data_IF_787579681767
#
_entry.id   IF_787579681767
#
_cell.length_a   1.000
_cell.length_b   1.000
_cell.length_c   1.000
_cell.angle_alpha   90.00
_cell.angle_beta   90.00
_cell.angle_gamma   90.00
#
_symmetry.space_group_name_H-M   'P 1'
#
loop_
_entity.id
_entity.type
_entity.pdbx_description
1 polymer ?
#
# COMPACT_ATOMS: atom_id res chain seq x y z
N UNK A 1 52.11 -31.00 57.64
CA UNK A 1 53.12 -30.98 58.62
C UNK A 1 52.50 -29.49 59.40
N UNK A 2 52.35 -29.01 60.64
CA UNK A 2 51.91 -28.13 61.29
C UNK A 2 50.34 -27.81 61.34
N UNK A 3 49.21 -28.36 62.02
CA UNK A 3 48.57 -28.43 63.60
C UNK A 3 48.18 -26.85 63.33
N UNK A 4 46.59 -26.71 63.77
CA UNK A 4 45.99 -27.68 64.73
C UNK A 4 44.54 -25.97 65.04
N UNK A 5 43.20 -27.00 64.46
CA UNK A 5 42.06 -27.57 65.58
C UNK A 5 41.86 -26.92 66.79
N UNK A 6 40.03 -26.39 66.68
CA UNK A 6 39.39 -26.53 67.66
C UNK A 6 38.00 -26.25 66.85
N UNK A 7 37.04 -26.95 66.96
CA UNK A 7 36.34 -27.61 68.04
C UNK A 7 35.56 -26.54 68.92
N UNK A 8 34.09 -26.56 68.93
CA UNK A 8 33.09 -27.45 68.95
C UNK A 8 31.45 -26.99 69.27
N UNK A 9 30.79 -28.07 69.13
CA UNK A 9 29.47 -28.00 69.74
C UNK A 9 28.25 -26.43 69.78
N UNK A 10 27.16 -26.51 69.12
CA UNK A 10 26.21 -27.04 68.72
C UNK A 10 24.73 -26.58 69.57
N UNK A 11 23.53 -25.65 69.26
CA UNK A 11 22.47 -26.48 69.96
C UNK A 11 21.40 -25.31 69.23
N UNK A 12 20.36 -25.46 68.11
CA UNK A 12 19.02 -25.30 68.22
C UNK A 12 18.37 -24.33 68.82
N UNK A 13 17.73 -23.65 68.01
CA UNK A 13 16.06 -23.02 68.75
C UNK A 13 15.45 -22.34 67.84
N UNK A 14 14.68 -22.41 67.16
CA UNK A 14 13.64 -21.06 66.65
C UNK A 14 13.10 -19.86 67.21
N UNK A 15 13.46 -18.72 67.07
CA UNK A 15 12.13 -18.05 66.77
C UNK A 15 12.01 -16.49 67.08
N UNK A 16 11.63 -15.57 66.46
CA UNK A 16 11.28 -14.63 66.23
C UNK A 16 11.51 -12.93 66.36
N UNK A 17 11.47 -12.37 65.47
CA UNK A 17 11.30 -11.00 65.32
C UNK A 17 12.40 -9.78 65.54
N UNK A 18 12.03 -8.95 64.20
CA UNK A 18 12.42 -7.83 64.41
C UNK A 18 13.61 -6.93 64.75
N UNK A 19 14.78 -6.31 63.74
CA UNK A 19 14.77 -5.14 63.36
C UNK A 19 16.38 -5.36 62.63
N UNK A 20 16.27 -4.62 61.34
CA UNK A 20 16.44 -3.89 60.70
C UNK A 20 17.94 -3.66 60.15
N UNK A 21 18.61 -4.12 59.20
CA UNK A 21 19.66 -3.27 58.44
C UNK A 21 20.10 -3.82 57.19
N UNK A 22 19.76 -3.25 56.21
CA UNK A 22 20.63 -2.87 54.67
C UNK A 22 21.31 -3.59 54.24
N UNK A 23 21.14 -4.56 53.14
CA UNK A 23 21.66 -4.40 51.44
C UNK A 23 21.03 -5.07 50.71
N UNK A 24 20.57 -4.37 49.65
CA UNK A 24 20.57 -4.41 48.37
C UNK A 24 20.38 -5.52 47.25
N UNK A 25 19.67 -5.64 46.58
CA UNK A 25 19.84 -6.37 45.42
C UNK A 25 18.43 -6.58 44.30
N UNK A 26 18.38 -6.14 43.46
CA UNK A 26 17.23 -6.11 42.59
C UNK A 26 16.35 -6.28 42.38
N UNK A 27 15.22 -5.37 42.40
CA UNK A 27 13.67 -5.43 42.36
C UNK A 27 13.69 -5.03 40.75
N UNK A 28 12.88 -5.41 39.76
CA UNK A 28 12.19 -4.63 38.58
C UNK A 28 12.30 -3.67 37.83
N UNK A 29 13.06 -4.23 36.81
CA UNK A 29 12.62 -3.74 35.45
C UNK A 29 12.56 -4.31 34.45
N UNK A 30 11.27 -5.26 34.44
CA UNK A 30 11.08 -5.78 32.64
C UNK A 30 10.48 -4.32 32.26
N UNK A 31 11.31 -3.72 31.66
CA UNK A 31 10.64 -2.54 30.64
C UNK A 31 9.92 -3.37 29.79
N UNK A 32 8.27 -2.90 30.17
CA UNK A 32 7.15 -2.79 29.41
C UNK A 32 7.97 -2.09 27.87
N UNK A 33 8.16 -3.08 26.78
CA UNK A 33 7.82 -2.83 25.36
C UNK A 33 6.44 -2.54 25.18
N UNK A 34 5.75 -1.31 25.25
CA UNK A 34 4.80 -0.94 24.93
C UNK A 34 4.76 -1.02 23.59
N UNK A 35 4.36 -2.33 22.98
CA UNK A 35 3.96 -2.39 21.43
C UNK A 35 2.60 -1.72 21.26
N UNK A 36 2.91 -0.46 20.75
CA UNK A 36 2.09 0.22 20.12
C UNK A 36 1.57 -0.56 19.33
N UNK A 37 0.35 -1.13 19.91
CA UNK A 37 -0.78 -1.87 18.54
C UNK A 37 -1.45 -1.06 17.29
N UNK A 38 -0.60 -1.23 16.58
CA UNK A 38 -0.51 -0.31 14.94
C UNK A 38 -2.00 -1.91 14.74
N UNK A 39 -2.84 -0.76 14.10
CA UNK A 39 -4.10 -1.69 13.53
C UNK A 39 -3.55 -2.42 12.33
N UNK A 40 -3.99 -3.58 11.78
CA UNK A 40 -4.21 -4.03 10.34
C UNK A 40 -4.64 -3.18 9.32
N UNK A 41 -4.03 -2.52 8.22
CA UNK A 41 -4.28 -1.76 7.10
C UNK A 41 -5.80 -2.20 6.86
N UNK A 42 -6.31 -1.56 6.27
CA UNK A 42 -7.46 -1.80 5.10
C UNK A 42 -7.32 -2.22 4.24
N UNK A 43 -7.46 -3.16 3.18
CA UNK A 43 -6.94 -3.35 2.01
C UNK A 43 -8.19 -3.64 1.27
N UNK A 44 -8.37 -2.82 -0.16
CA UNK A 44 -9.16 -2.87 -1.06
C UNK A 44 -8.86 -2.51 -2.77
N UNK A 45 -8.62 -2.91 -3.67
CA UNK A 45 -8.90 -2.39 -5.23
C UNK A 45 -8.78 -0.77 -5.03
N UNK A 46 -8.78 0.19 -5.43
CA UNK A 46 -9.14 1.56 -5.87
C UNK A 46 -9.49 1.96 -7.08
N UNK A 47 -8.97 1.59 -7.97
CA UNK A 47 -8.81 1.06 -9.15
C UNK A 47 -8.32 -0.04 -10.57
N UNK A 48 -9.40 0.12 -10.97
CA UNK A 48 -9.41 -1.43 -12.19
C UNK A 48 -9.21 -0.70 -13.97
N UNK A 49 -8.61 -1.09 -14.09
CA UNK A 49 -8.98 -0.79 -15.95
C UNK A 49 -9.11 -2.05 -16.82
N UNK A 50 -9.99 -2.52 -17.27
CA UNK A 50 -10.47 -3.88 -18.43
C UNK A 50 -9.89 -2.65 -19.57
N UNK A 51 -9.41 -3.53 -20.58
CA UNK A 51 -9.15 -3.52 -21.83
C UNK A 51 -9.65 -4.78 -22.67
N UNK A 52 -10.43 -4.67 -23.58
CA UNK A 52 -10.28 -5.96 -24.76
C UNK A 52 -10.34 -5.26 -26.53
N UNK A 53 -11.02 -6.23 -27.01
CA UNK A 53 -11.69 -5.60 -28.47
C UNK A 53 -12.98 -5.53 -28.57
N UNK A 54 -13.54 -4.81 -29.37
CA UNK A 54 -14.96 -4.92 -29.53
C UNK A 54 -14.99 -4.95 -31.15
N UNK A 55 -15.43 -5.90 -31.37
CA UNK A 55 -15.61 -6.03 -33.32
C UNK A 55 -16.38 -5.25 -33.46
N UNK A 56 -16.66 -4.98 -35.37
CA UNK A 56 -16.99 -4.11 -35.51
C UNK A 56 -18.73 -3.50 -35.51
N UNK A 57 -19.68 -5.11 -35.22
CA UNK A 57 -21.06 -5.44 -34.94
C UNK A 57 -21.18 -4.86 -33.28
N UNK A 58 -20.62 -5.26 -32.82
CA UNK A 58 -20.63 -5.07 -30.63
C UNK A 58 -20.73 -3.74 -30.62
N UNK A 59 -19.54 -3.07 -31.58
CA UNK A 59 -19.28 -1.69 -31.57
C UNK A 59 -20.46 -0.78 -31.70
N UNK A 60 -21.17 -1.40 -32.79
CA UNK A 60 -22.39 -0.26 -33.22
C UNK A 60 -23.34 -1.08 -32.08
N UNK A 61 -23.23 -2.11 -32.28
CA UNK A 61 -24.78 -2.43 -30.92
C UNK A 61 -24.64 -1.91 -29.77
N UNK A 62 -23.20 -1.84 -29.24
CA UNK A 62 -23.19 -1.55 -27.94
C UNK A 62 -23.54 0.36 -27.97
N UNK A 63 -22.86 0.96 -29.24
CA UNK A 63 -22.95 2.46 -29.43
C UNK A 63 -24.50 2.51 -29.47
N UNK A 64 -25.16 2.01 -29.94
CA UNK A 64 -26.62 2.27 -30.12
C UNK A 64 -27.40 1.97 -28.62
N UNK A 65 -27.15 0.87 -28.01
CA UNK A 65 -27.05 0.68 -26.64
C UNK A 65 -27.54 1.72 -25.76
N UNK A 66 -26.02 2.38 -26.03
CA UNK A 66 -25.83 3.91 -24.76
C UNK A 66 -26.31 5.23 -25.49
N UNK A 67 -26.65 5.01 -26.69
CA UNK A 67 -27.26 6.49 -27.08
C UNK A 67 -29.06 6.03 -26.57
N UNK A 68 -29.43 5.18 -26.56
CA UNK A 68 -30.60 4.99 -25.47
C UNK A 68 -31.27 4.76 -23.82
N UNK A 69 -29.73 4.65 -23.58
CA UNK A 69 -29.80 4.68 -21.73
C UNK A 69 -29.86 6.03 -21.27
N UNK A 70 -30.78 6.32 -20.59
CA UNK A 70 -30.47 7.73 -20.15
C UNK A 70 -29.34 7.80 -19.01
N UNK A 71 -28.80 6.88 -18.31
CA UNK A 71 -27.63 6.63 -17.36
C UNK A 71 -26.39 6.69 -17.89
N UNK A 72 -26.45 6.56 -19.26
CA UNK A 72 -24.75 6.99 -19.81
C UNK A 72 -24.66 8.26 -20.22
N UNK A 73 -24.10 9.02 -20.31
CA UNK A 73 -23.44 10.03 -21.65
C UNK A 73 -22.51 9.38 -22.38
N UNK A 74 -22.83 9.88 -23.96
CA UNK A 74 -22.45 9.78 -24.80
C UNK A 74 -21.21 10.86 -25.37
N UNK A 75 -20.45 11.09 -25.72
CA UNK A 75 -19.54 11.98 -26.40
C UNK A 75 -18.49 11.42 -27.17
N UNK A 76 -18.17 12.09 -28.05
CA UNK A 76 -16.90 12.15 -29.41
C UNK A 76 -17.02 10.96 -30.39
N UNK A 77 -18.62 10.68 -30.90
CA UNK A 77 -19.07 9.83 -31.70
C UNK A 77 -18.79 9.62 -32.83
N UNK A 78 -18.15 9.02 -33.37
CA UNK A 78 -17.99 8.61 -34.73
C UNK A 78 -17.97 6.88 -35.12
N UNK A 79 -18.01 6.22 -35.93
CA UNK A 79 -17.74 4.99 -36.31
C UNK A 79 -16.84 4.15 -35.49
N UNK A 80 -15.55 4.81 -35.81
CA UNK A 80 -14.39 4.34 -35.25
C UNK A 80 -14.24 4.76 -33.88
N UNK A 81 -15.10 5.07 -33.56
CA UNK A 81 -14.49 6.10 -31.68
C UNK A 81 -16.47 6.17 -31.07
N UNK A 82 -15.96 6.01 -29.88
CA UNK A 82 -16.66 6.99 -28.31
C UNK A 82 -16.08 6.87 -26.79
N UNK A 83 -16.54 7.56 -27.09
CA UNK A 83 -16.49 7.71 -25.18
C UNK A 83 -17.70 8.14 -24.53
N UNK A 84 -17.63 7.13 -22.95
CA UNK A 84 -18.58 7.18 -22.15
C UNK A 84 -18.78 7.53 -21.09
N UNK A 85 -19.28 8.14 -20.39
CA UNK A 85 -19.58 7.71 -18.55
C UNK A 85 -20.91 7.14 -18.11
N UNK A 86 -20.59 6.16 -17.88
CA UNK A 86 -21.88 5.25 -17.27
C UNK A 86 -21.74 5.55 -15.30
N UNK A 87 -23.09 4.48 -15.23
CA UNK A 87 -23.51 4.64 -13.33
C UNK A 87 -23.03 6.09 -12.58
N UNK A 88 -23.64 6.96 -13.20
CA UNK A 88 -23.31 8.53 -11.85
C UNK A 88 -21.70 8.76 -12.37
N UNK A 89 -21.29 8.84 -13.62
CA UNK A 89 -19.82 8.93 -13.71
C UNK A 89 -18.79 8.22 -13.15
N UNK A 90 -19.39 7.01 -12.71
CA UNK A 90 -18.39 6.42 -11.67
C UNK A 90 -17.60 5.05 -13.04
N UNK A 91 -17.85 5.08 -13.75
CA UNK A 91 -17.23 4.09 -15.01
C UNK A 91 -16.84 5.47 -16.09
N UNK A 92 -15.55 4.92 -16.73
CA UNK A 92 -15.13 5.63 -17.76
C UNK A 92 -14.73 5.06 -19.18
N UNK A 93 -15.86 4.81 -20.50
CA UNK A 93 -15.49 3.96 -21.33
C UNK A 93 -14.68 4.53 -22.36
N UNK A 94 -14.15 3.96 -23.26
CA UNK A 94 -13.48 4.95 -24.54
C UNK A 94 -13.47 3.50 -25.44
N UNK A 95 -13.70 3.51 -26.60
CA UNK A 95 -13.80 3.03 -27.82
C UNK A 95 -12.83 3.61 -28.71
N UNK A 96 -11.67 3.47 -29.45
CA UNK A 96 -11.16 3.84 -30.57
C UNK A 96 -10.11 3.30 -31.63
N UNK A 97 -10.95 2.24 -32.09
CA UNK A 97 -9.91 1.35 -33.43
C UNK A 97 -9.04 1.98 -33.80
N UNK A 98 -9.59 3.75 -34.59
CA UNK A 98 -8.25 4.21 -35.39
C UNK A 98 -6.81 3.82 -34.79
N UNK A 99 -6.85 4.65 -33.51
CA UNK A 99 -5.75 4.90 -31.96
C UNK A 99 -5.18 3.18 -31.95
N UNK A 100 -6.34 2.19 -31.91
CA UNK A 100 -5.65 0.97 -31.38
C UNK A 100 -4.85 -0.03 -32.87
N UNK A 101 -5.38 0.20 -34.15
CA UNK A 101 -4.76 -0.17 -35.01
C UNK A 101 -3.25 0.35 -35.36
N UNK A 102 -3.60 1.93 -34.97
CA UNK A 102 -2.37 2.37 -34.99
C UNK A 102 -1.51 2.27 -34.42
N UNK A 103 -1.27 1.66 -32.94
CA UNK A 103 -0.24 1.47 -31.98
C UNK A 103 -0.51 -0.32 -31.40
N UNK A 104 -1.15 -1.16 -32.37
CA UNK A 104 -0.97 -2.14 -32.41
C UNK A 104 -1.47 -2.87 -30.90
N UNK A 105 -2.51 -2.53 -30.72
CA UNK A 105 -3.48 -2.33 -29.11
C UNK A 105 -4.71 -2.81 -28.93
N UNK A 106 -5.29 -3.41 -27.76
CA UNK A 106 -6.83 -3.74 -27.69
C UNK A 106 -7.47 -2.26 -27.49
N UNK A 107 -8.63 -2.41 -28.71
CA UNK A 107 -9.26 -0.59 -29.24
C UNK A 107 -10.56 -0.42 -27.98
N UNK A 108 -10.79 -1.17 -26.87
CA UNK A 108 -11.67 -0.41 -25.80
C UNK A 108 -11.31 -0.90 -24.44
N UNK A 109 -11.38 0.70 -23.53
CA UNK A 109 -11.28 0.82 -22.46
C UNK A 109 -11.76 0.92 -21.38
N UNK A 110 -12.19 0.52 -20.53
CA UNK A 110 -13.58 0.85 -19.18
C UNK A 110 -12.47 1.03 -17.95
N UNK A 111 -12.52 1.98 -17.13
CA UNK A 111 -11.90 2.25 -15.80
C UNK A 111 -13.11 3.09 -14.69
N UNK A 112 -12.54 2.45 -13.79
CA UNK A 112 -14.24 2.21 -12.57
C UNK A 112 -12.65 1.87 -11.33
N UNK A 113 -13.43 2.37 -9.87
CA UNK A 113 -13.15 2.50 -9.20
C UNK A 113 -14.42 1.45 -8.42
N UNK A 114 -13.74 -0.40 -8.02
CA UNK A 114 -14.42 -1.17 -7.50
C UNK A 114 -15.39 -0.96 -6.11
N UNK A 115 -14.63 0.06 -5.35
CA UNK A 115 -15.12 0.59 -4.23
C UNK A 115 -16.40 1.51 -4.50
N UNK A 116 -16.67 2.25 -5.26
CA UNK A 116 -17.49 3.09 -5.65
C UNK A 116 -18.73 2.37 -6.00
N UNK A 117 -18.81 1.14 -6.87
CA UNK A 117 -20.11 0.56 -7.28
C UNK A 117 -20.85 -0.56 -6.06
N UNK A 118 -22.21 -0.29 -6.60
CA UNK A 118 -22.72 -1.66 -5.67
C UNK A 118 -22.17 -3.02 -6.57
N UNK A 119 -23.24 -4.10 -5.96
CA UNK A 119 -22.99 -5.59 -6.42
C UNK A 119 -23.92 -5.69 -7.44
N UNK A 120 -25.08 -4.62 -7.85
CA UNK A 120 -25.88 -4.69 -9.21
C UNK A 120 -25.46 -3.57 -9.98
N UNK A 121 -24.63 -2.59 -9.66
CA UNK A 121 -23.88 -1.99 -10.67
C UNK A 121 -22.90 -2.76 -11.49
N UNK A 122 -21.92 -3.71 -10.43
CA UNK A 122 -21.37 -4.53 -11.07
C UNK A 122 -21.92 -5.40 -11.59
N UNK A 123 -22.30 -6.28 -11.52
CA UNK A 123 -23.55 -6.68 -12.31
C UNK A 123 -24.16 -6.15 -14.05
N UNK A 124 -24.60 -4.90 -13.79
CA UNK A 124 -24.73 -4.13 -14.73
C UNK A 124 -23.46 -4.05 -15.86
N UNK A 125 -22.93 -3.68 -15.08
CA UNK A 125 -21.37 -3.46 -15.90
C UNK A 125 -21.14 -4.32 -17.13
N UNK A 126 -20.63 -5.36 -16.03
CA UNK A 126 -20.29 -7.01 -16.41
C UNK A 126 -20.86 -7.42 -17.99
N UNK A 127 -22.60 -7.18 -17.49
CA UNK A 127 -23.60 -7.67 -18.69
C UNK A 127 -23.70 -6.84 -19.83
N UNK A 128 -23.80 -5.81 -19.60
CA UNK A 128 -24.02 -4.53 -20.82
C UNK A 128 -23.01 -4.24 -21.42
N UNK A 129 -21.69 -3.75 -20.94
CA UNK A 129 -20.66 -2.84 -21.57
C UNK A 129 -19.47 -4.45 -22.04
N UNK A 130 -18.92 -5.16 -20.60
CA UNK A 130 -17.56 -5.83 -20.49
C UNK A 130 -18.00 -7.32 -21.69
N UNK A 131 -19.58 -8.24 -21.39
CA UNK A 131 -19.73 -9.21 -22.14
C UNK A 131 -19.78 -8.69 -23.52
N UNK A 132 -19.66 -7.82 -24.60
CA UNK A 132 -19.17 -7.18 -25.83
C UNK A 132 -17.92 -7.27 -26.53
N UNK A 133 -16.87 -7.47 -24.87
CA UNK A 133 -15.54 -7.56 -25.61
C UNK A 133 -15.05 -8.63 -25.81
N UNK A 134 -13.75 -8.93 -26.57
CA UNK A 134 -13.64 -9.82 -26.88
C UNK A 134 -11.80 -10.03 -26.44
N UNK A 135 -10.90 -10.74 -25.75
CA UNK A 135 -9.15 -10.96 -25.58
C UNK A 135 -9.20 -9.25 -24.57
N UNK A 136 -10.35 -9.58 -23.50
CA UNK A 136 -10.15 -8.71 -22.56
C UNK A 136 -9.61 -9.01 -21.21
N UNK A 137 -8.99 -8.12 -20.44
CA UNK A 137 -8.22 -8.45 -19.14
C UNK A 137 -8.06 -7.25 -18.62
N UNK A 138 -7.42 -7.32 -17.53
CA UNK A 138 -6.77 -5.93 -16.49
C UNK A 138 -5.47 -5.57 -17.22
N UNK A 139 -5.72 -4.08 -17.24
CA UNK A 139 -4.03 -3.11 -17.69
C UNK A 139 -3.81 -2.64 -16.71
N UNK A 140 -4.56 -1.96 -15.46
CA UNK A 140 -4.18 -1.21 -14.39
C UNK A 140 -5.10 -2.18 -13.06
N UNK A 141 -4.55 -2.26 -12.10
CA UNK A 141 -4.61 -2.79 -11.05
C UNK A 141 -4.43 -1.57 -9.67
N UNK A 142 -4.68 -1.24 -8.88
CA UNK A 142 -4.53 0.16 -7.90
C UNK A 142 -5.01 -0.91 -6.45
N UNK A 143 -3.90 -1.12 -5.98
CA UNK A 143 -3.90 -1.76 -4.24
C UNK A 143 -3.73 -0.47 -3.72
N UNK A 144 -5.17 -0.13 -3.16
CA UNK A 144 -5.16 0.74 -1.29
C UNK A 144 -5.20 -0.02 -0.24
N UNK A 145 -3.86 0.29 0.91
CA UNK A 145 -3.92 0.05 1.80
C UNK A 145 -3.87 1.26 2.78
N UNK A 146 -4.81 1.43 3.52
CA UNK A 146 -5.45 2.43 4.54
C UNK A 146 -5.32 2.32 5.95
N UNK A 147 -4.47 2.93 6.59
CA UNK A 147 -3.67 3.15 8.08
C UNK A 147 -4.13 4.27 8.85
N UNK A 148 -4.65 3.73 10.06
CA UNK A 148 -5.32 4.82 10.74
C UNK A 148 -3.97 5.59 11.58
N UNK A 149 -2.48 5.21 11.70
CA UNK A 149 -1.27 5.89 11.92
C UNK A 149 -1.00 7.05 10.98
N UNK A 150 -0.15 8.20 11.27
CA UNK A 150 0.24 9.19 11.40
C UNK A 150 1.65 8.44 10.27
N UNK A 151 1.66 8.45 8.52
CA UNK A 151 2.33 7.57 8.27
C UNK A 151 3.54 8.97 7.81
N UNK A 152 3.22 10.49 8.34
CA UNK A 152 4.45 11.49 8.37
C UNK A 152 5.52 11.31 8.46
N UNK A 153 5.63 10.60 9.93
CA UNK A 153 6.58 10.30 11.05
C UNK A 153 7.66 9.02 10.54
N UNK A 154 7.05 8.34 9.19
CA UNK A 154 7.68 7.40 8.87
C UNK A 154 8.71 7.25 7.98
N UNK A 155 9.57 7.02 7.33
CA UNK A 155 10.96 6.68 6.54
C UNK A 155 10.79 5.73 5.64
N UNK A 156 9.90 6.49 4.31
CA UNK A 156 9.78 4.79 3.28
C UNK A 156 11.02 5.03 2.58
N UNK A 157 11.16 4.02 1.85
CA UNK A 157 12.57 3.88 0.88
C UNK A 157 11.94 2.17 0.26
N UNK A 158 13.16 2.18 -0.48
CA UNK A 158 13.07 1.12 -1.69
C UNK A 158 14.49 0.32 -1.70
N UNK A 159 13.94 -1.10 -2.08
CA UNK A 159 15.79 -1.43 -2.42
C UNK A 159 16.30 -0.86 -4.03
N UNK A 160 14.99 -0.86 -4.82
CA UNK A 160 15.49 -0.80 -6.10
C UNK A 160 15.51 1.34 -6.26
N UNK A 161 16.74 1.86 -7.08
CA UNK A 161 16.71 2.92 -7.10
C UNK A 161 15.41 3.70 -8.38
N UNK A 162 14.72 3.89 -7.43
CA UNK A 162 13.22 4.63 -8.34
C UNK A 162 13.40 6.41 -8.16
N UNK A 163 12.66 7.01 -8.95
CA UNK A 163 12.70 8.40 -8.61
C UNK A 163 11.56 8.33 -7.48
N UNK A 164 12.11 9.47 -6.89
CA UNK A 164 11.18 10.10 -5.39
C UNK A 164 10.30 10.97 -5.82
N UNK A 165 9.37 11.54 -5.10
CA UNK A 165 8.93 13.10 -5.08
C UNK A 165 7.79 12.97 -4.18
N UNK A 166 8.46 14.32 -3.01
CA UNK A 166 8.16 14.57 -2.18
C UNK A 166 7.26 15.82 -1.82
N UNK A 167 5.90 15.92 -1.62
CA UNK A 167 5.03 17.35 -1.36
C UNK A 167 4.91 17.57 0.06
N UNK A 168 5.15 18.65 0.44
CA UNK A 168 5.63 18.95 1.63
C UNK A 168 3.72 19.80 2.00
N UNK A 169 3.31 19.94 2.76
CA UNK A 169 2.44 20.91 3.53
C UNK A 169 3.20 22.25 3.95
N UNK A 170 2.20 23.34 3.90
CA UNK A 170 2.38 24.25 4.53
C UNK A 170 2.56 24.34 6.04
N UNK A 171 2.63 23.42 6.74
CA UNK A 171 3.57 22.89 8.25
C UNK A 171 5.09 22.48 7.75
N UNK A 172 5.69 21.80 6.64
CA UNK A 172 6.77 21.58 6.46
C UNK A 172 6.60 19.76 6.95
N UNK A 173 6.01 19.56 6.72
CA UNK A 173 5.39 18.03 7.18
C UNK A 173 5.12 17.38 5.97
N UNK A 174 5.65 16.33 5.77
CA UNK A 174 5.31 15.40 4.23
C UNK A 174 4.07 15.24 4.26
N UNK A 175 3.20 15.15 3.23
CA UNK A 175 1.61 15.00 3.12
C UNK A 175 1.37 13.90 1.79
N UNK A 176 3.06 14.18 0.74
CA UNK A 176 2.20 13.11 -0.17
C UNK A 176 3.69 12.80 -0.59
N UNK A 177 4.78 10.93 -0.85
CA UNK A 177 5.66 10.62 -0.93
C UNK A 177 5.28 10.10 -2.11
N UNK A 178 5.91 9.81 -3.28
CA UNK A 178 5.77 9.11 -4.51
C UNK A 178 7.21 8.37 -4.94
N UNK A 179 7.13 7.17 -5.00
CA UNK A 179 7.83 6.27 -5.43
C UNK A 179 7.72 5.46 -6.66
N UNK A 180 9.02 6.15 -8.02
CA UNK A 180 8.45 5.83 -9.72
C UNK A 180 8.00 6.70 -9.95
N UNK A 181 7.11 6.59 -11.43
CA UNK A 181 6.68 7.59 -12.52
C UNK A 181 5.40 7.07 -12.62
N UNK A 182 4.59 7.57 -13.02
CA UNK A 182 3.09 7.83 -12.95
C UNK A 182 2.81 6.32 -14.03
N UNK A 183 3.63 6.73 -15.69
CA UNK A 183 3.40 6.16 -16.21
C UNK A 183 4.62 4.55 -16.45
N UNK A 184 4.68 4.01 -15.68
CA UNK A 184 5.43 3.22 -15.58
C UNK A 184 4.70 1.99 -15.16
N UNK A 185 5.47 0.32 -15.19
CA UNK A 185 4.48 -0.57 -15.08
C UNK A 185 3.88 -0.69 -13.33
N UNK A 186 4.68 -0.14 -11.95
CA UNK A 186 4.43 0.61 -11.07
C UNK A 186 5.02 1.69 -10.45
N UNK A 187 4.05 2.09 -9.55
CA UNK A 187 3.79 3.38 -8.98
C UNK A 187 2.97 3.50 -7.65
N UNK A 188 3.95 3.50 -6.69
CA UNK A 188 3.94 3.62 -5.43
C UNK A 188 3.71 5.40 -4.95
N UNK A 189 2.18 5.46 -4.24
CA UNK A 189 1.98 6.72 -3.12
C UNK A 189 2.00 6.83 -1.78
N UNK A 190 2.64 7.40 -0.76
CA UNK A 190 2.09 7.57 0.41
C UNK A 190 1.71 8.78 0.65
N UNK A 191 0.12 8.88 1.28
CA UNK A 191 -0.17 10.12 1.40
C UNK A 191 -1.49 10.18 2.26
N UNK A 192 -1.67 11.63 2.95
CA UNK A 192 -2.51 11.66 3.56
C UNK A 192 -3.85 11.92 3.32
N UNK A 193 -4.65 10.30 3.36
CA UNK A 193 -6.17 10.47 2.98
C UNK A 193 -7.26 11.26 3.28
N UNK A 194 -6.94 11.49 4.70
CA UNK A 194 -7.81 12.18 5.61
C UNK A 194 -7.49 13.66 4.57
N UNK A 195 -6.69 14.53 4.97
CA UNK A 195 -6.41 15.43 3.92
C UNK A 195 -6.79 15.62 2.70
N UNK A 196 -6.74 14.62 1.85
CA UNK A 196 -7.47 14.72 0.39
C UNK A 196 -8.53 14.58 0.25
N UNK A 197 -9.49 13.83 1.37
CA UNK A 197 -11.11 13.73 1.66
C UNK A 197 -11.70 14.71 1.74
N UNK A 198 -10.63 15.96 3.04
CA UNK A 198 -10.84 17.17 2.95
C UNK A 198 -10.70 17.94 1.96
N UNK A 199 -9.97 17.82 1.28
CA UNK A 199 -9.56 18.81 0.02
C UNK A 199 -10.87 19.05 -0.98
N UNK A 200 -11.13 17.39 -1.37
CA UNK A 200 -12.39 17.25 -2.01
C UNK A 200 -13.91 17.19 -1.52
N UNK A 201 -13.87 17.63 -0.25
CA UNK A 201 -15.48 18.08 0.04
C UNK A 201 -16.38 16.50 0.70
N UNK A 202 -15.61 15.48 1.06
CA UNK A 202 -16.01 14.45 1.32
C UNK A 202 -16.51 14.10 2.66
N UNK A 203 -16.96 12.93 2.84
CA UNK A 203 -17.34 12.70 4.52
C UNK A 203 -16.25 12.90 5.28
N UNK A 204 -16.40 13.55 6.24
CA UNK A 204 -15.77 13.52 7.73
C UNK A 204 -15.09 11.96 8.07
N UNK A 205 -13.66 12.08 8.29
CA UNK A 205 -13.18 10.63 9.03
C UNK A 205 -12.96 10.20 10.32
N UNK A 206 -13.65 9.55 11.01
CA UNK A 206 -13.96 9.83 12.48
C UNK A 206 -12.52 9.43 13.11
N UNK A 207 -11.68 8.97 12.53
CA UNK A 207 -10.29 8.34 12.86
C UNK A 207 -9.83 9.86 13.21
N UNK A 208 -8.52 9.94 13.56
CA UNK A 208 -7.14 11.09 14.04
C UNK A 208 -6.79 11.26 12.58
N UNK A 209 -5.77 10.00 12.50
CA UNK A 209 -5.11 10.33 11.62
C UNK A 209 -5.89 8.98 10.46
N UNK A 210 -6.01 9.17 8.67
CA UNK A 210 -5.86 8.30 7.94
C UNK A 210 -5.12 8.94 6.36
N UNK A 211 -3.69 7.53 6.28
CA UNK A 211 -2.93 7.77 5.52
C UNK A 211 -3.25 6.51 4.53
N UNK A 212 -2.88 6.68 3.09
CA UNK A 212 -2.71 5.54 2.10
C UNK A 212 -1.91 5.17 1.75
N UNK A 213 -1.36 4.07 1.08
CA UNK A 213 -0.02 3.36 0.57
C UNK A 213 -1.12 2.51 -0.56
N UNK A 214 -0.70 3.24 -1.93
CA UNK A 214 -1.82 2.91 -2.56
C UNK A 214 -0.47 2.70 -4.07
N UNK A 215 -0.35 1.30 -4.31
CA UNK A 215 0.36 1.05 -5.58
C UNK A 215 -0.48 0.71 -6.48
N UNK A 216 -0.15 1.38 -7.40
CA UNK A 216 -0.83 1.53 -8.92
C UNK A 216 0.19 0.22 -10.10
N UNK A 217 -0.18 -0.60 -10.46
CA UNK A 217 -0.06 -1.59 -11.43
C UNK A 217 -0.26 -1.60 -12.35
N UNK A 218 0.02 -1.69 -13.82
CA UNK A 218 0.37 -1.14 -15.21
C UNK A 218 0.58 -2.48 -15.80
N UNK A 219 0.19 -2.55 -16.76
CA UNK A 219 0.70 -3.67 -18.16
C UNK A 219 0.81 -4.98 -17.52
N UNK A 220 2.44 -5.73 -17.63
CA UNK A 220 2.44 -7.14 -16.59
C UNK A 220 2.63 -7.39 -15.62
N UNK A 221 2.82 -5.82 -14.56
CA UNK A 221 2.80 -6.16 -13.54
C UNK A 221 1.31 -6.41 -12.22
N UNK A 222 -0.07 -6.00 -13.47
CA UNK A 222 -1.06 -6.65 -12.73
C UNK A 222 -1.42 -8.18 -12.75
N UNK A 223 -0.68 -8.89 -12.66
CA UNK A 223 -0.79 -10.55 -12.81
C UNK A 223 0.41 -10.76 -11.90
N UNK A 224 1.21 -9.56 -11.43
CA UNK A 224 1.98 -9.79 -10.09
C UNK A 224 1.68 -8.78 -8.97
N UNK A 225 -0.34 -8.87 -8.60
CA UNK A 225 -0.44 -7.96 -7.60
C UNK A 225 -0.63 -8.10 -6.12
N UNK A 226 -0.24 -9.58 -6.56
CA UNK A 226 0.08 -10.28 -4.84
C UNK A 226 1.22 -10.43 -4.18
N UNK A 227 2.56 -9.84 -5.09
CA UNK A 227 3.49 -9.64 -4.75
C UNK A 227 4.55 -8.29 -5.58
N UNK A 228 3.90 -7.68 -5.38
CA UNK A 228 4.20 -6.30 -5.84
C UNK A 228 5.15 -4.97 -5.54
N UNK A 229 5.35 -5.47 -4.32
CA UNK A 229 5.69 -4.43 -2.98
C UNK A 229 6.37 -4.91 -1.89
N UNK A 230 7.56 -5.87 -2.51
CA UNK A 230 8.39 -6.63 -1.85
C UNK A 230 9.75 -6.12 -1.22
N UNK A 231 9.76 -5.11 -2.62
CA UNK A 231 10.83 -4.11 -2.21
C UNK A 231 10.79 -2.63 -0.94
N UNK A 232 9.73 -2.41 -1.22
CA UNK A 232 9.08 -1.16 -0.55
C UNK A 232 9.13 -1.47 0.72
N UNK A 233 10.14 -0.54 2.06
CA UNK A 233 9.72 -0.87 3.61
C UNK A 233 9.61 1.18 3.56
N UNK A 234 8.23 0.42 4.75
CA UNK A 234 8.16 2.19 5.61
C UNK A 234 8.37 1.89 6.79
N UNK A 235 9.42 2.62 7.48
CA UNK A 235 10.26 2.30 8.91
C UNK A 235 10.09 3.52 9.49
N UNK A 236 10.11 3.27 10.86
CA UNK A 236 10.53 3.83 11.85
C UNK A 236 11.79 4.25 12.57
N UNK A 237 12.94 4.52 11.75
CA UNK A 237 14.24 4.51 12.35
C UNK A 237 14.40 4.95 13.63
N UNK A 238 15.37 4.02 14.33
CA UNK A 238 15.62 4.49 15.72
C UNK A 238 17.56 4.80 15.69
N UNK A 239 17.76 5.80 14.92
CA UNK A 239 18.94 6.04 14.83
C UNK A 239 19.58 6.25 15.45
N UNK A 240 19.59 6.57 17.34
CA UNK A 240 19.73 6.80 18.15
C UNK A 240 20.36 5.51 18.56
N UNK A 241 20.41 4.12 18.65
CA UNK A 241 20.60 3.07 18.97
C UNK A 241 22.03 2.77 18.11
N UNK A 242 22.21 3.26 17.57
CA UNK A 242 23.58 3.38 16.36
C UNK A 242 24.42 3.57 16.92
N UNK A 243 25.45 2.42 17.84
CA UNK A 243 26.50 2.54 18.79
C UNK A 243 27.63 3.09 17.93
N UNK A 244 28.28 3.27 17.02
CA UNK A 244 29.48 4.08 16.11
C UNK A 244 28.72 5.23 15.55
N UNK A 245 29.30 6.03 16.72
CA UNK A 245 28.98 7.75 16.03
C UNK A 245 29.35 8.28 14.67
N UNK A 246 30.13 7.68 13.80
CA UNK A 246 30.29 7.72 12.23
C UNK A 246 29.02 7.10 11.59
N UNK A 247 28.32 6.13 11.81
CA UNK A 247 27.11 5.60 10.95
C UNK A 247 26.24 6.32 11.69
N UNK A 248 26.25 6.73 13.34
CA UNK A 248 24.61 7.17 13.32
C UNK A 248 25.06 8.60 12.61
N UNK A 249 25.59 9.42 12.72
CA UNK A 249 25.41 10.76 11.90
C UNK A 249 24.94 10.78 10.69
N UNK A 250 26.17 9.39 9.78
CA UNK A 250 26.13 9.68 8.32
C UNK A 250 24.26 9.30 8.17
N UNK A 251 23.75 8.20 8.98
CA UNK A 251 22.28 7.86 8.91
C UNK A 251 21.22 8.76 9.10
N UNK A 252 21.24 9.75 10.35
CA UNK A 252 20.94 10.93 11.06
C UNK A 252 20.98 12.00 9.45
N UNK A 253 21.92 11.90 8.89
CA UNK A 253 22.18 13.12 7.66
C UNK A 253 21.38 12.51 6.45
N UNK A 254 21.44 11.29 6.14
CA UNK A 254 20.20 10.16 5.09
C UNK A 254 18.92 10.93 5.68
N UNK A 255 18.52 10.43 6.48
CA UNK A 255 17.05 10.86 7.12
C UNK A 255 16.54 11.92 7.23
N UNK A 256 17.59 12.49 6.82
CA UNK A 256 16.90 14.34 6.99
C UNK A 256 17.28 14.83 5.61
N UNK A 257 18.44 14.26 4.72
CA UNK A 257 18.46 15.01 3.90
C UNK A 257 18.32 13.91 2.57
N UNK A 258 17.30 13.81 1.33
CA UNK A 258 17.02 12.86 0.48
C UNK A 258 18.10 12.86 -0.53
N UNK A 259 18.52 14.35 -1.04
CA UNK A 259 19.61 14.18 -1.52
C UNK A 259 21.25 13.94 -1.02
N UNK A 260 21.33 13.38 -0.25
CA UNK A 260 22.55 12.90 0.39
C UNK A 260 22.71 11.85 -0.18
N UNK A 261 21.67 10.67 -0.10
CA UNK A 261 21.79 8.95 -0.84
C UNK A 261 22.08 9.32 -2.12
N UNK A 262 22.27 10.26 -3.05
CA UNK A 262 23.16 10.64 -4.54
C UNK A 262 24.06 10.75 -4.19
N UNK A 263 25.17 11.61 -3.06
CA UNK A 263 26.89 11.36 -2.93
C UNK A 263 27.32 10.48 -2.45
N UNK A 264 26.45 9.17 -1.70
CA UNK A 264 26.71 7.96 -1.80
C UNK A 264 27.85 7.09 -2.94
N UNK A 265 28.73 6.30 -2.68
CA UNK A 265 28.98 4.88 -3.19
C UNK A 265 27.77 4.14 -3.28
N UNK A 266 27.85 3.30 -4.47
CA UNK A 266 26.50 2.38 -4.49
C UNK A 266 27.09 1.04 -3.06
N UNK A 267 28.19 1.09 -3.25
CA UNK A 267 28.58 -0.24 -1.79
C UNK A 267 27.88 0.28 -0.32
N UNK A 268 27.74 1.97 -0.06
CA UNK A 268 27.66 2.68 0.86
C UNK A 268 25.91 2.92 1.22
N UNK A 269 25.84 3.19 -0.03
CA UNK A 269 24.09 3.03 -0.11
C UNK A 269 23.74 2.25 -0.02
N UNK A 270 24.40 0.63 -0.31
CA UNK A 270 23.34 -0.79 0.46
C UNK A 270 23.77 -0.77 1.70
N UNK A 271 24.66 -0.32 2.50
CA UNK A 271 25.21 -0.33 3.53
C UNK A 271 24.35 0.08 4.43
N UNK A 272 24.03 1.22 4.65
CA UNK A 272 23.16 2.05 5.48
C UNK A 272 21.82 2.01 4.95
N UNK A 273 21.23 1.41 4.02
CA UNK A 273 20.07 0.87 3.46
C UNK A 273 19.32 0.28 4.66
N UNK A 274 20.64 -1.27 4.75
CA UNK A 274 20.25 -2.72 5.41
C UNK A 274 20.40 -2.03 6.87
N UNK A 275 21.69 -1.34 7.49
CA UNK A 275 21.27 -0.27 8.76
C UNK A 275 20.26 0.71 9.07
N UNK A 276 19.44 0.86 8.33
CA UNK A 276 18.51 1.38 8.59
C UNK A 276 17.34 0.62 8.88
N UNK A 277 17.11 -0.66 7.84
CA UNK A 277 16.78 -2.06 8.34
C UNK A 277 16.73 -2.24 9.84
N UNK A 278 17.79 -2.82 9.99
CA UNK A 278 18.09 -3.03 11.31
C UNK A 278 17.66 -2.24 12.46
N UNK A 279 18.01 -0.69 11.97
CA UNK A 279 17.72 -0.24 13.70
C UNK A 279 15.97 0.19 13.75
N UNK A 280 15.36 -0.43 12.85
CA UNK A 280 13.78 0.44 12.40
C UNK A 280 12.96 -0.81 13.41
N UNK A 281 12.44 -0.55 14.59
CA UNK A 281 11.45 -1.54 15.49
C UNK A 281 10.40 -1.95 14.50
N UNK A 282 9.99 -1.10 13.81
CA UNK A 282 8.78 -1.48 13.13
C UNK A 282 8.72 -1.28 11.24
N UNK A 283 8.49 -2.02 10.58
CA UNK A 283 8.02 -1.68 9.01
C UNK A 283 6.87 -2.17 8.77
N UNK A 284 6.05 -1.55 8.64
CA UNK A 284 4.79 -1.79 7.66
C UNK A 284 4.17 -2.46 6.67
N UNK A 285 5.68 -2.73 6.32
CA UNK A 285 5.48 -3.50 4.72
C UNK A 285 5.07 -5.07 5.02
N UNK A 286 5.87 -5.19 6.22
CA UNK A 286 5.44 -6.75 6.74
C UNK A 286 3.90 -7.22 7.56
N UNK A 287 3.11 -5.66 7.57
CA UNK A 287 1.95 -5.88 7.90
C UNK A 287 1.26 -5.57 6.66
N UNK A 288 1.59 -5.02 5.82
CA UNK A 288 1.19 -4.77 4.48
C UNK A 288 0.79 -6.70 3.79
N UNK A 289 1.78 -7.29 3.73
CA UNK A 289 2.34 -8.27 3.20
C UNK A 289 1.07 -9.13 4.11
N UNK A 290 0.93 -9.10 5.31
CA UNK A 290 0.00 -9.71 6.53
C UNK A 290 -1.11 -9.77 5.76
N UNK A 291 -1.51 -8.42 5.91
CA UNK A 291 -2.90 -8.17 5.50
C UNK A 291 -3.33 -8.71 3.80
N UNK A 292 -2.15 -8.75 2.90
CA UNK A 292 -2.61 -8.84 1.58
C UNK A 292 -3.72 -10.55 1.52
N UNK A 293 -1.88 -11.41 2.16
CA UNK A 293 -2.39 -12.76 2.55
C UNK A 293 -3.08 -13.48 3.06
N UNK A 294 -3.85 -12.73 3.92
CA UNK A 294 -5.46 -12.69 4.89
C UNK A 294 -6.82 -12.57 3.52
N UNK A 295 -6.32 -11.87 2.90
CA UNK A 295 -7.21 -10.83 1.98
C UNK A 295 -7.15 -11.35 0.49
N UNK A 296 -6.19 -12.11 0.49
CA UNK A 296 -5.79 -12.52 -1.12
C UNK A 296 -7.27 -13.65 -2.36
N UNK A 297 -7.40 -14.13 -0.96
CA UNK A 297 -8.63 -15.24 -1.85
C UNK A 297 -10.03 -14.56 -2.70
N UNK A 298 -9.99 -13.33 -1.33
CA UNK A 298 -11.15 -12.37 -1.85
C UNK A 298 -11.13 -11.27 -2.57
N UNK A 299 -9.65 -11.08 -3.14
CA UNK A 299 -9.27 -9.90 -3.75
C UNK A 299 -8.99 -10.73 -5.21
N UNK A 300 -8.59 -12.67 -5.33
CA UNK A 300 -8.67 -13.16 -6.33
C UNK A 300 -10.28 -13.20 -7.06
N UNK A 301 -11.04 -13.42 -6.06
CA UNK A 301 -12.29 -13.79 -6.56
C UNK A 301 -13.08 -12.00 -6.73
N UNK A 302 -12.84 -11.21 -6.49
CA UNK A 302 -13.29 -9.67 -7.82
C UNK A 302 -12.73 -9.32 -9.09
N UNK A 303 -10.95 -10.37 -9.20
CA UNK A 303 -10.63 -10.28 -10.68
C UNK A 303 -11.32 -11.48 -11.10
N UNK A 304 -11.75 -12.69 -10.64
CA UNK A 304 -12.35 -13.81 -11.36
C UNK A 304 -13.82 -13.11 -11.61
N UNK A 305 -14.60 -12.39 -10.71
CA UNK A 305 -15.70 -12.13 -11.16
C UNK A 305 -15.63 -11.13 -12.57
N UNK A 306 -14.42 -10.22 -12.92
CA UNK A 306 -14.52 -9.77 -13.92
C UNK A 306 -14.49 -10.53 -15.43
N UNK A 307 -13.28 -11.48 -15.01
CA UNK A 307 -12.67 -12.49 -16.21
C UNK A 307 -13.86 -13.65 -16.87
N UNK A 308 -14.45 -14.26 -15.78
CA UNK A 308 -15.07 -15.19 -16.24
C UNK A 308 -16.40 -14.74 -16.44
N UNK A 309 -16.75 -15.87 -17.97
CA UNK A 309 -18.28 -16.30 -17.90
C UNK A 309 -19.46 -15.82 -17.10
N UNK A 310 -20.89 -15.33 -17.06
CA UNK A 310 -21.84 -15.32 -16.03
C UNK A 310 -21.75 -16.67 -15.91
N UNK A 311 -21.93 -17.96 -16.66
CA UNK A 311 -22.24 -19.34 -16.45
C UNK A 311 -21.90 -19.97 -15.09
N UNK A 312 -20.80 -19.21 -13.97
CA UNK A 312 -20.50 -20.05 -13.05
C UNK A 312 -20.49 -18.91 -11.99
N UNK A 313 -21.87 -18.39 -11.67
CA UNK A 313 -23.05 -17.31 -10.94
C UNK A 313 -23.84 -17.56 -10.65
N UNK A 314 -24.63 -18.93 -10.92
CA UNK A 314 -25.91 -19.40 -10.75
C UNK A 314 -25.70 -20.04 -8.95
#
# INVERSE_FOLDING_TARGET
MYKNNHANHSNHLENHDLDNFSKTGYSNSRLDAHTVCISDPKLSFDAMTIVGNLNRDNAQALSKFMSVEPQIRLWDILQTKFKAKALQEKVYIEYDKVKADSWDRRNMRIEFNPNKLTRDEMIWLKQNIISYMEDDGFTRLDLAFDFEEDLSDYYAMSDKAVKKTIFYGRNGKPETKYFGVRDSNRFIRIYNKKQERKDNADAEVMSEHLWRVEIELKRDMVDYWNDCFSDLHILQPDWKTIQRTADRAIVFMLLSDEEEWGKLHRNSRTKYKNLIKEISPVDLTDLMKSTLKANEKQLQKQIDFWQHEFKFWK
#
